data_IF_441448863558
#
_entry.id   IF_441448863558
#
_cell.length_a   1.000
_cell.length_b   1.000
_cell.length_c   1.000
_cell.angle_alpha   90.00
_cell.angle_beta   90.00
_cell.angle_gamma   90.00
#
_symmetry.space_group_name_H-M   'P 1'
#
loop_
_entity.id
_entity.type
_entity.pdbx_description
1 polymer ?
#
# COMPACT_ATOMS: atom_id res chain seq x y z
N UNK A 1 -28.50 -9.78 -0.90
CA UNK A 1 -27.53 -8.96 -0.67
C UNK A 1 -27.82 -7.84 0.31
N UNK A 2 -26.64 -7.88 1.15
CA UNK A 2 -27.11 -7.39 2.39
C UNK A 2 -25.57 -6.64 2.54
N UNK A 3 -26.02 -5.23 1.82
CA UNK A 3 -24.89 -4.08 2.04
C UNK A 3 -24.94 -3.15 3.40
N UNK A 4 -23.69 -3.45 4.59
CA UNK A 4 -23.93 -2.60 5.68
C UNK A 4 -23.34 -1.24 4.93
N UNK A 5 -24.52 -0.05 5.86
CA UNK A 5 -24.59 0.84 5.69
C UNK A 5 -23.61 1.69 6.80
N UNK A 6 -22.73 2.19 6.72
CA UNK A 6 -22.03 2.62 7.76
C UNK A 6 -22.71 3.91 8.54
N UNK A 7 -22.68 3.70 9.73
CA UNK A 7 -23.50 4.97 10.68
C UNK A 7 -23.05 6.14 10.85
N UNK A 8 -22.11 6.02 10.64
CA UNK A 8 -21.01 7.39 10.92
C UNK A 8 -19.88 7.43 9.72
N UNK A 9 -19.92 8.67 8.84
CA UNK A 9 -19.02 9.37 8.45
C UNK A 9 -17.50 9.23 8.14
N UNK A 10 -17.14 7.95 7.78
CA UNK A 10 -15.43 7.63 7.43
C UNK A 10 -15.81 8.00 5.66
N UNK A 11 -14.66 9.14 5.64
CA UNK A 11 -14.23 9.34 4.29
C UNK A 11 -13.00 8.18 3.70
N UNK A 12 -14.01 7.46 3.08
CA UNK A 12 -13.29 6.27 2.52
C UNK A 12 -13.13 5.75 0.75
N UNK A 13 -11.72 5.96 0.43
CA UNK A 13 -11.04 5.51 -0.86
C UNK A 13 -10.50 4.74 -0.71
N UNK A 14 -10.41 4.49 -2.24
CA UNK A 14 -9.38 2.45 -2.91
C UNK A 14 -8.11 3.17 -2.83
N UNK A 15 -7.84 2.47 -2.23
CA UNK A 15 -5.88 2.21 -2.42
C UNK A 15 -5.40 1.47 -2.85
N UNK A 16 -5.12 1.71 -4.48
CA UNK A 16 -4.55 1.06 -5.43
C UNK A 16 -2.94 0.70 -4.98
N UNK A 17 -2.18 -0.51 -5.03
CA UNK A 17 -0.87 -0.74 -4.63
C UNK A 17 -0.37 -2.06 -5.38
N UNK A 18 0.36 -1.19 -6.02
CA UNK A 18 1.33 -1.96 -7.24
C UNK A 18 2.62 -1.65 -7.59
N UNK A 19 3.36 -3.00 -7.81
CA UNK A 19 4.31 -3.28 -8.03
C UNK A 19 4.94 -2.86 -9.35
N UNK A 20 5.76 -2.08 -9.32
CA UNK A 20 6.25 -1.84 -10.78
C UNK A 20 8.21 -2.16 -10.85
N UNK A 21 8.15 -3.55 -10.44
CA UNK A 21 9.64 -3.71 -10.41
C UNK A 21 9.19 -4.93 -11.99
N UNK A 22 10.48 -5.03 -12.40
CA UNK A 22 10.42 -5.82 -13.48
C UNK A 22 9.65 -7.41 -14.08
N UNK A 23 9.47 -8.28 -12.17
CA UNK A 23 8.79 -8.80 -12.15
C UNK A 23 7.29 -9.40 -11.71
N UNK A 24 6.46 -7.87 -12.16
CA UNK A 24 5.31 -7.51 -12.04
C UNK A 24 4.39 -8.00 -12.40
N UNK A 25 4.38 -9.27 -12.70
CA UNK A 25 3.74 -10.31 -13.65
C UNK A 25 3.33 -11.32 -12.96
N UNK A 26 5.18 -12.02 -11.73
CA UNK A 26 5.34 -13.31 -11.85
C UNK A 26 5.39 -13.10 -10.80
N UNK A 27 5.89 -12.45 -10.13
CA UNK A 27 5.93 -12.70 -8.52
C UNK A 27 4.66 -12.44 -7.80
N UNK A 28 4.17 -13.45 -6.88
CA UNK A 28 3.17 -13.28 -6.32
C UNK A 28 3.19 -12.75 -4.83
N UNK A 29 2.84 -11.76 -4.55
CA UNK A 29 2.99 -10.40 -3.08
C UNK A 29 1.93 -10.70 -2.18
N UNK A 30 0.58 -11.64 -3.05
CA UNK A 30 -0.44 -11.98 -2.16
C UNK A 30 -0.26 -13.18 -1.47
N UNK A 31 -1.16 -13.71 -0.17
CA UNK A 31 -1.92 -12.42 0.47
C UNK A 31 -0.99 -11.21 1.04
N UNK A 32 -1.80 -10.23 0.74
CA UNK A 32 -1.23 -9.25 1.52
C UNK A 32 -1.68 -8.94 3.01
N UNK A 33 -1.64 -8.67 4.10
CA UNK A 33 -2.05 -8.50 5.42
C UNK A 33 -2.12 -6.73 5.22
N UNK A 34 -3.52 -5.91 5.33
CA UNK A 34 -3.64 -4.73 5.53
C UNK A 34 -4.63 -4.58 6.44
N UNK A 35 -3.99 -3.44 7.71
CA UNK A 35 -4.35 -3.51 8.79
C UNK A 35 -4.60 -2.30 9.17
N UNK A 36 -5.65 -1.88 9.86
CA UNK A 36 -5.63 -0.46 10.97
C UNK A 36 -4.36 -0.27 11.83
N UNK A 37 -4.09 0.41 12.51
CA UNK A 37 -2.97 0.91 14.17
C UNK A 37 -3.34 2.10 14.21
N UNK A 38 -3.81 2.03 15.51
CA UNK A 38 -4.40 2.65 16.72
C UNK A 38 -5.72 3.04 16.81
N UNK A 39 -6.41 1.98 16.38
CA UNK A 39 -7.98 2.03 16.21
C UNK A 39 -8.45 1.71 18.01
N UNK A 40 -9.55 1.53 18.43
CA UNK A 40 -10.35 1.26 19.52
C UNK A 40 -10.68 -0.17 19.56
N UNK A 41 -10.70 -0.83 18.00
CA UNK A 41 -10.41 -2.25 17.48
C UNK A 41 -9.98 -1.88 16.28
N UNK A 42 -8.80 -2.69 16.66
CA UNK A 42 -8.14 -3.26 15.05
C UNK A 42 -8.67 -4.01 14.15
N UNK A 43 -8.71 -4.13 12.71
CA UNK A 43 -8.92 -4.81 11.55
C UNK A 43 -8.10 -5.37 10.47
N UNK A 44 -8.02 -6.25 10.42
CA UNK A 44 -6.73 -6.90 8.60
C UNK A 44 -7.76 -7.41 8.03
N UNK A 45 -7.76 -6.85 7.07
CA UNK A 45 -7.57 -7.78 5.42
C UNK A 45 -6.83 -8.33 4.99
N UNK A 46 -7.06 -9.60 4.66
CA UNK A 46 -6.18 -10.25 4.01
C UNK A 46 -6.54 -10.14 2.26
N UNK A 47 -5.79 -9.77 1.75
CA UNK A 47 -5.95 -8.72 0.03
C UNK A 47 -5.31 -10.38 -0.77
N UNK A 48 -6.30 -11.14 -1.64
CA UNK A 48 -5.82 -12.03 -2.27
C UNK A 48 -5.38 -11.07 -4.05
N UNK A 49 -4.55 -12.07 -4.14
CA UNK A 49 -3.84 -11.63 -5.56
C UNK A 49 -5.08 -11.60 -6.73
N UNK A 50 -4.82 -10.35 -7.60
CA UNK A 50 -5.71 -10.35 -8.62
C UNK A 50 -5.53 -11.96 -9.67
N UNK A 51 -6.83 -11.98 -10.31
CA UNK A 51 -6.72 -12.94 -10.91
C UNK A 51 -6.07 -13.16 -12.32
N UNK A 52 -5.56 -14.09 -13.12
CA UNK A 52 -4.72 -14.40 -14.11
C UNK A 52 -5.10 -13.48 -15.15
N UNK A 53 -4.71 -13.02 -15.76
CA UNK A 53 -5.51 -12.00 -16.72
C UNK A 53 -4.74 -12.54 -18.51
N UNK A 54 -4.10 -13.16 -18.82
CA UNK A 54 -3.95 -13.90 -19.69
C UNK A 54 -4.24 -15.76 -20.21
N UNK A 55 -4.78 -15.76 -21.60
CA UNK A 55 -5.58 -16.90 -21.68
C UNK A 55 -3.99 -18.05 -22.33
N UNK A 56 -3.53 -18.74 -21.69
CA UNK A 56 -2.70 -19.81 -21.83
C UNK A 56 -2.67 -21.56 -21.94
N UNK A 57 -2.34 -21.68 -22.70
CA UNK A 57 -2.41 -23.27 -22.50
C UNK A 57 -1.96 -24.12 -21.72
N UNK A 58 -2.83 -24.39 -20.37
CA UNK A 58 -2.02 -25.16 -19.03
C UNK A 58 -1.40 -24.21 -18.18
N UNK A 59 -1.03 -24.28 -17.18
CA UNK A 59 -0.35 -23.78 -15.85
C UNK A 59 0.90 -22.59 -16.01
N UNK A 60 1.25 -23.30 -17.42
CA UNK A 60 2.48 -22.46 -18.36
C UNK A 60 2.67 -21.20 -18.00
N UNK A 61 1.74 -20.23 -18.06
CA UNK A 61 1.62 -18.72 -18.10
C UNK A 61 0.80 -18.43 -16.84
N UNK A 62 1.07 -18.05 -15.62
CA UNK A 62 -0.11 -17.58 -14.51
C UNK A 62 0.72 -16.15 -14.53
N UNK A 63 0.39 -15.57 -15.55
CA UNK A 63 0.55 -14.32 -14.84
C UNK A 63 -0.45 -13.43 -14.87
N UNK A 64 0.42 -11.92 -13.89
CA UNK A 64 -0.62 -11.69 -12.89
C UNK A 64 -0.05 -10.52 -12.62
N UNK A 65 -0.88 -9.76 -13.38
CA UNK A 65 -0.46 -7.63 -12.70
C UNK A 65 -0.67 -8.01 -11.46
N UNK A 66 0.27 -7.53 -10.89
CA UNK A 66 0.69 -7.48 -9.80
C UNK A 66 0.06 -6.16 -8.88
N UNK A 67 -1.38 -5.76 -8.94
CA UNK A 67 -2.28 -4.66 -8.75
C UNK A 67 -3.04 -4.90 -7.80
N UNK A 68 -3.44 -4.80 -6.16
CA UNK A 68 -4.02 -5.11 -5.21
C UNK A 68 -4.85 -3.27 -4.76
N UNK A 69 -6.33 -3.53 -4.08
CA UNK A 69 -7.28 -3.19 -3.81
C UNK A 69 -7.18 -3.04 -1.98
N UNK A 70 -7.20 -2.24 -1.54
CA UNK A 70 -8.13 -1.90 -0.21
C UNK A 70 -8.25 -0.67 -0.25
N UNK A 71 -9.42 -0.60 1.08
CA UNK A 71 -10.24 0.27 1.32
C UNK A 71 -9.52 1.39 2.40
N UNK A 72 -9.23 2.39 2.19
CA UNK A 72 -8.98 3.10 3.21
C UNK A 72 -9.63 4.16 3.92
N UNK A 73 -9.44 4.93 4.91
CA UNK A 73 -10.29 6.19 5.53
C UNK A 73 -9.89 7.04 5.70
N UNK A 74 -9.57 8.31 5.89
CA UNK A 74 -9.44 9.72 5.88
C UNK A 74 -8.48 9.64 7.06
N UNK A 75 -7.15 10.10 7.52
CA UNK A 75 -6.27 10.43 8.33
C UNK A 75 -6.74 8.93 9.70
N UNK A 76 -6.31 8.28 9.10
CA UNK A 76 -6.15 6.80 10.08
C UNK A 76 -4.65 6.06 9.18
N UNK A 77 -4.44 5.78 10.40
CA UNK A 77 -2.92 4.95 10.22
C UNK A 77 -3.39 3.64 9.50
N UNK A 78 -2.65 3.11 8.83
CA UNK A 78 -2.62 1.42 8.30
C UNK A 78 -0.89 1.00 7.91
N UNK A 79 -1.05 -0.54 8.39
CA UNK A 79 0.00 -1.43 8.07
C UNK A 79 -0.01 -2.22 7.25
N UNK A 80 0.54 -2.19 6.14
CA UNK A 80 1.25 -3.43 5.08
C UNK A 80 2.14 -4.71 5.55
N UNK A 81 2.01 -5.70 5.08
CA UNK A 81 2.43 -6.90 5.47
C UNK A 81 2.53 -8.11 3.80
N UNK A 82 3.61 -7.92 3.43
CA UNK A 82 3.63 -8.72 2.37
C UNK A 82 4.23 -10.61 2.04
N UNK A 83 3.29 -11.22 1.96
CA UNK A 83 3.59 -12.83 2.21
C UNK A 83 5.18 -13.14 1.68
N UNK A 84 5.60 -12.33 0.27
CA UNK A 84 7.05 -12.09 -0.49
C UNK A 84 7.73 -11.02 -0.31
N UNK A 85 8.90 -11.51 -0.75
CA UNK A 85 9.45 -9.86 -0.80
C UNK A 85 9.12 -8.90 -1.61
N UNK A 86 8.86 -7.29 -0.66
CA UNK A 86 8.54 -6.17 -0.67
C UNK A 86 8.92 -5.88 -2.10
N UNK A 87 8.28 -5.21 -2.87
CA UNK A 87 8.78 -4.54 -4.23
C UNK A 87 9.56 -3.18 -4.68
N UNK A 88 10.39 -3.05 -4.52
CA UNK A 88 11.57 -2.33 -5.08
C UNK A 88 10.79 -1.15 -5.82
N UNK A 89 9.98 -1.19 -6.30
CA UNK A 89 9.18 0.03 -7.23
C UNK A 89 8.01 -0.26 -6.86
N UNK A 90 7.16 0.35 -5.62
CA UNK A 90 5.68 0.90 -5.83
C UNK A 90 5.36 1.81 -6.12
N UNK A 91 3.86 1.45 -7.00
CA UNK A 91 3.38 3.03 -7.08
C UNK A 91 2.10 2.82 -6.05
N UNK A 92 1.87 3.84 -5.45
CA UNK A 92 0.64 3.97 -4.84
C UNK A 92 -0.04 5.32 -5.58
N UNK A 93 -1.19 5.38 -6.16
CA UNK A 93 -2.08 6.73 -6.49
C UNK A 93 -1.91 7.41 -6.01
N UNK A 94 -2.02 8.92 -5.88
CA UNK A 94 -1.82 10.11 -5.50
C UNK A 94 -3.39 10.72 -4.89
N UNK A 95 -3.82 10.54 -3.87
CA UNK A 95 -5.10 11.40 -3.51
C UNK A 95 -5.14 12.32 -3.38
N UNK A 96 -6.28 13.03 -3.67
CA UNK A 96 -6.73 14.55 -3.58
C UNK A 96 -5.72 15.13 -2.34
N UNK A 97 -5.49 16.84 -2.45
CA UNK A 97 -4.61 17.13 -1.50
C UNK A 97 -4.58 17.33 -0.18
N UNK A 98 -6.22 17.16 -0.08
CA UNK A 98 -7.05 17.40 1.52
C UNK A 98 -7.01 15.80 1.78
N UNK A 99 -6.67 14.62 1.08
CA UNK A 99 -6.94 13.16 1.87
C UNK A 99 -5.83 13.03 1.88
N UNK A 100 -5.47 12.77 3.31
CA UNK A 100 -4.36 11.82 3.59
C UNK A 100 -4.66 10.60 4.45
N UNK A 101 -4.01 9.82 4.40
CA UNK A 101 -3.66 8.53 5.81
C UNK A 101 -1.96 7.89 5.39
N UNK A 102 -1.71 7.67 6.42
CA UNK A 102 -0.57 6.96 6.93
C UNK A 102 -0.46 5.51 6.49
N UNK A 103 0.50 5.40 5.83
CA UNK A 103 1.28 3.66 5.77
C UNK A 103 2.01 3.17 6.06
N UNK A 104 2.38 2.63 7.04
CA UNK A 104 3.49 1.56 7.31
C UNK A 104 4.02 0.56 6.53
N UNK A 105 5.19 0.43 5.95
CA UNK A 105 4.71 -0.77 5.19
C UNK A 105 6.36 -1.48 5.56
N UNK A 106 6.15 -2.68 5.97
CA UNK A 106 7.38 -3.76 6.15
C UNK A 106 8.16 -4.03 5.11
N UNK A 107 9.47 -3.64 4.96
CA UNK A 107 10.43 -4.41 4.15
C UNK A 107 11.45 -5.21 5.07
N UNK A 108 12.18 -6.30 4.66
CA UNK A 108 13.11 -7.21 5.02
C UNK A 108 14.27 -6.45 5.11
N UNK A 109 14.56 -5.32 4.61
CA UNK A 109 15.97 -4.94 5.11
C UNK A 109 15.66 -3.51 5.62
N UNK A 110 16.73 -2.75 6.13
CA UNK A 110 16.57 -1.84 6.73
C UNK A 110 17.37 -0.51 5.57
N UNK A 111 16.27 0.33 4.87
CA UNK A 111 16.43 0.82 4.14
C UNK A 111 15.64 2.20 4.38
N UNK A 112 16.38 3.78 3.13
CA UNK A 112 15.46 4.67 3.43
C UNK A 112 14.72 4.62 2.23
N UNK A 113 13.11 4.58 2.01
CA UNK A 113 12.44 4.88 0.92
C UNK A 113 12.17 5.68 0.37
N UNK A 114 12.97 5.64 -0.71
CA UNK A 114 12.28 7.24 -2.03
C UNK A 114 11.48 6.96 -2.49
N UNK A 115 10.95 8.24 -2.49
CA UNK A 115 9.56 8.78 -2.74
C UNK A 115 9.31 9.74 -3.72
N UNK A 116 8.78 9.17 -4.46
CA UNK A 116 8.26 10.14 -5.85
C UNK A 116 7.61 10.74 -6.14
N UNK A 117 6.84 12.08 -6.83
CA UNK A 117 5.77 12.79 -6.49
C UNK A 117 5.44 13.35 -8.47
N UNK A 118 5.13 13.20 -8.86
CA UNK A 118 4.64 13.69 -10.45
C UNK A 118 6.35 13.20 -11.14
N UNK A 119 7.11 12.39 -10.51
CA UNK A 119 8.87 12.37 -10.90
C UNK A 119 9.69 13.28 -10.47
N UNK A 120 9.21 13.67 -9.42
CA UNK A 120 9.73 14.64 -8.52
C UNK A 120 10.19 14.05 -7.10
N UNK A 121 11.62 13.73 -6.46
CA UNK A 121 11.50 13.75 -4.94
C UNK A 121 11.68 14.55 -4.10
N UNK A 122 11.11 13.68 -3.24
CA UNK A 122 10.28 13.81 -2.08
C UNK A 122 11.45 14.00 -0.73
N UNK A 123 12.06 14.64 -0.25
CA UNK A 123 12.63 14.21 0.76
C UNK A 123 12.03 14.26 2.08
N UNK A 124 12.69 12.76 3.13
CA UNK A 124 11.76 12.69 3.75
C UNK A 124 11.68 13.65 5.05
N UNK A 125 10.47 13.86 5.70
CA UNK A 125 10.12 15.00 6.74
C UNK A 125 11.36 14.97 8.18
N UNK A 126 11.07 13.43 8.37
CA UNK A 126 11.66 12.97 9.51
C UNK A 126 12.99 12.73 9.10
N UNK A 127 13.65 13.24 8.03
CA UNK A 127 15.17 13.17 7.19
C UNK A 127 15.83 14.22 8.58
N UNK A 128 16.83 13.86 9.50
CA UNK A 128 17.86 14.63 10.26
C UNK A 128 18.81 15.34 9.68
N UNK A 129 18.55 16.60 9.13
CA UNK A 129 19.49 17.01 8.18
C UNK A 129 20.00 18.16 9.57
N UNK A 130 21.41 17.97 8.84
CA UNK A 130 22.16 18.88 10.23
C UNK A 130 22.35 20.17 10.81
N UNK A 131 20.94 20.66 10.43
CA UNK A 131 20.63 22.04 10.78
C UNK A 131 19.24 22.24 10.64
N UNK A 132 18.71 22.22 12.20
CA UNK A 132 17.39 22.60 12.82
C UNK A 132 16.23 21.61 12.66
N UNK A 133 15.78 21.26 13.86
CA UNK A 133 14.21 21.21 14.65
C UNK A 133 13.80 19.79 13.61
N UNK A 134 13.45 18.63 14.72
CA UNK A 134 12.82 17.65 14.42
C UNK A 134 11.20 17.63 14.33
N UNK A 135 10.53 17.69 13.60
CA UNK A 135 9.31 17.73 14.28
C UNK A 135 8.51 16.03 13.88
N UNK A 136 8.36 15.09 15.28
CA UNK A 136 8.03 14.02 15.66
C UNK A 136 6.51 14.01 14.64
N UNK A 137 6.70 12.80 14.31
CA UNK A 137 5.36 11.92 13.36
C UNK A 137 4.86 11.13 14.99
N UNK A 138 3.83 12.26 15.93
CA UNK A 138 3.20 10.54 16.54
C UNK A 138 2.82 9.98 15.71
#
# INVERSE_FOLDING_TARGET
MQAYKCSKALDHEILLIESMDPDALERRLSPIAFATDGLSANYIDLINGPSGHEVCSSYACLKRISTFMSVVARQKNFVMHMTSTPPQELRLPQADPDYAVRLGIDYFTAGILDVYVNGVYMKAKNAITDNLVSYDFI
#
